data_IF_961510150248
#
_entry.id   IF_961510150248
#
_cell.length_a   1.000
_cell.length_b   1.000
_cell.length_c   1.000
_cell.angle_alpha   90.00
_cell.angle_beta   90.00
_cell.angle_gamma   90.00
#
_symmetry.space_group_name_H-M   'P 1'
#
loop_
_entity.id
_entity.type
_entity.pdbx_description
1 polymer ?
#
# COMPACT_ATOMS: atom_id res chain seq x y z
N UNK A 1 3.45 -22.56 4.21
CA UNK A 1 4.73 -21.99 4.82
C UNK A 1 3.94 -21.90 6.33
N UNK A 2 5.04 -22.83 7.49
CA UNK A 2 4.54 -22.25 8.59
C UNK A 2 5.32 -20.97 9.21
N UNK A 3 4.12 -20.64 9.82
CA UNK A 3 4.68 -19.15 10.79
C UNK A 3 5.73 -19.11 11.50
N UNK A 4 7.29 -18.52 11.36
CA UNK A 4 8.41 -18.90 12.57
C UNK A 4 7.60 -19.22 13.98
N UNK A 5 8.22 -20.35 14.88
CA UNK A 5 7.52 -20.73 15.85
C UNK A 5 8.26 -19.27 17.04
N UNK A 6 9.12 -18.19 16.87
CA UNK A 6 9.36 -17.22 17.76
C UNK A 6 8.51 -16.45 18.09
N UNK A 7 7.16 -16.11 16.84
CA UNK A 7 6.46 -15.15 16.96
C UNK A 7 4.96 -15.64 17.70
N UNK A 8 5.10 -16.92 18.32
CA UNK A 8 4.05 -17.09 19.30
C UNK A 8 5.13 -17.56 20.85
N UNK A 9 6.21 -17.22 20.91
CA UNK A 9 6.92 -17.43 22.09
C UNK A 9 6.77 -16.49 23.02
N UNK A 10 6.51 -16.28 24.35
CA UNK A 10 6.67 -15.39 25.15
C UNK A 10 7.33 -14.26 25.16
N UNK A 11 7.19 -13.06 25.31
CA UNK A 11 8.31 -12.05 25.32
C UNK A 11 9.17 -11.81 26.30
N UNK A 12 10.20 -12.31 26.80
CA UNK A 12 11.21 -11.99 27.80
C UNK A 12 11.21 -10.46 27.81
N UNK A 13 11.73 -9.99 29.10
CA UNK A 13 11.87 -8.77 29.47
C UNK A 13 12.49 -7.65 28.52
N UNK A 14 13.37 -8.42 28.07
CA UNK A 14 14.38 -7.77 26.88
C UNK A 14 13.93 -7.51 25.50
N UNK A 15 12.81 -8.43 25.18
CA UNK A 15 12.18 -7.84 23.98
C UNK A 15 10.79 -7.05 24.30
N UNK A 16 10.48 -6.77 25.47
CA UNK A 16 9.53 -5.98 25.89
C UNK A 16 10.38 -4.21 25.97
N UNK A 17 11.81 -4.69 26.23
CA UNK A 17 12.41 -3.44 26.19
C UNK A 17 12.34 -2.86 24.67
N UNK A 18 12.87 -3.76 24.08
CA UNK A 18 12.81 -3.37 22.37
C UNK A 18 12.06 -2.95 21.57
N UNK A 19 10.66 -3.62 22.44
CA UNK A 19 9.41 -3.15 21.55
C UNK A 19 8.70 -1.85 22.06
N UNK A 20 9.68 -1.36 23.15
CA UNK A 20 9.05 -0.14 23.80
C UNK A 20 9.46 1.09 22.75
N UNK A 21 10.76 1.19 22.20
CA UNK A 21 11.69 1.94 21.17
C UNK A 21 10.72 2.48 20.09
N UNK A 22 10.25 1.36 19.47
CA UNK A 22 9.88 1.57 18.47
C UNK A 22 8.24 2.48 18.70
N UNK A 23 7.37 1.44 19.60
CA UNK A 23 6.34 2.22 19.77
C UNK A 23 6.47 4.08 20.28
N UNK A 24 7.35 4.11 21.34
CA UNK A 24 7.89 5.86 21.12
C UNK A 24 8.08 6.89 20.03
N UNK A 25 8.82 5.80 19.04
CA UNK A 25 9.49 6.81 18.22
C UNK A 25 7.75 7.12 17.37
N UNK A 26 7.01 6.23 17.26
CA UNK A 26 6.06 6.03 16.53
C UNK A 26 5.03 7.06 16.59
N UNK A 27 4.88 7.27 18.46
CA UNK A 27 3.47 8.57 18.88
C UNK A 27 4.09 9.43 18.76
N UNK A 28 5.71 9.67 19.02
CA UNK A 28 6.05 11.40 18.93
C UNK A 28 6.37 11.41 17.23
N UNK A 29 6.42 10.63 16.37
CA UNK A 29 5.84 10.81 14.97
C UNK A 29 4.05 11.12 14.94
N UNK A 30 3.56 10.45 15.38
CA UNK A 30 2.17 11.09 15.60
C UNK A 30 2.01 12.49 15.79
N UNK A 31 2.52 12.95 17.27
CA UNK A 31 2.61 13.87 17.49
C UNK A 31 2.57 15.05 16.41
N UNK A 32 3.66 15.27 15.51
CA UNK A 32 3.69 16.05 14.63
C UNK A 32 3.69 15.72 13.46
N UNK A 33 2.56 14.89 12.70
CA UNK A 33 2.16 14.73 11.33
C UNK A 33 0.40 15.31 11.39
N UNK A 34 0.43 16.17 10.86
CA UNK A 34 -0.61 17.10 10.24
C UNK A 34 -1.40 15.71 9.29
N UNK A 35 -2.45 15.18 9.61
CA UNK A 35 -2.81 14.36 8.28
C UNK A 35 -4.14 14.99 7.43
N UNK A 36 -3.23 14.85 6.24
CA UNK A 36 -4.14 15.07 4.83
C UNK A 36 -5.24 14.40 4.42
N UNK A 37 -6.66 15.55 4.99
CA UNK A 37 -7.77 14.53 4.85
C UNK A 37 -8.19 15.25 3.21
N UNK A 38 -7.83 14.30 2.48
CA UNK A 38 -8.46 14.61 0.97
C UNK A 38 -10.07 14.80 0.74
N UNK A 39 -10.34 15.54 -0.43
CA UNK A 39 -12.05 15.56 -0.64
C UNK A 39 -12.60 14.53 -1.30
N UNK A 40 -12.37 13.27 -1.00
CA UNK A 40 -12.47 11.80 -1.82
C UNK A 40 -12.54 10.84 -0.90
N UNK A 41 -13.46 10.07 -1.06
CA UNK A 41 -13.11 8.72 -0.34
C UNK A 41 -12.03 7.92 -0.63
N UNK A 42 -11.32 7.13 0.75
CA UNK A 42 -9.86 6.55 0.46
C UNK A 42 -10.00 4.96 1.19
N UNK A 43 -9.66 3.82 0.52
CA UNK A 43 -10.18 2.96 0.88
C UNK A 43 -8.62 2.35 0.60
N UNK A 44 -8.36 2.13 2.04
CA UNK A 44 -6.59 1.65 1.80
C UNK A 44 -6.61 0.09 2.70
N UNK A 45 -6.00 -0.81 1.26
CA UNK A 45 -5.72 -2.02 1.03
C UNK A 45 -4.42 -2.51 2.15
N UNK A 46 -4.63 -3.19 3.21
CA UNK A 46 -3.06 -3.19 4.12
C UNK A 46 -3.07 -4.64 4.10
N UNK A 47 -2.02 -4.90 4.78
CA UNK A 47 -1.91 -6.35 5.96
C UNK A 47 -0.88 -6.19 6.65
N UNK A 48 -0.97 -6.92 7.83
CA UNK A 48 0.42 -7.38 8.55
C UNK A 48 1.06 -8.18 8.78
N UNK A 49 1.21 -8.90 7.60
CA UNK A 49 2.15 -10.23 7.69
C UNK A 49 3.03 -9.20 6.13
N UNK A 50 4.26 -9.56 6.55
CA UNK A 50 5.50 -9.81 5.54
C UNK A 50 5.17 -10.61 4.49
N UNK A 51 4.68 -10.38 3.25
CA UNK A 51 4.36 -11.10 2.11
C UNK A 51 3.61 -11.09 1.23
N UNK A 52 3.08 -12.09 0.44
CA UNK A 52 2.00 -12.16 -0.47
C UNK A 52 0.93 -12.63 0.38
N UNK A 53 0.18 -11.86 0.64
CA UNK A 53 -0.67 -11.65 2.02
C UNK A 53 -2.08 -11.01 0.78
N UNK A 54 -2.67 -11.74 -0.23
CA UNK A 54 -3.71 -11.12 -1.12
C UNK A 54 -3.87 -9.82 -1.52
N UNK A 55 -2.49 -8.84 -1.38
CA UNK A 55 -3.54 -7.77 -1.57
C UNK A 55 -4.33 -7.27 -3.10
N UNK A 56 -3.38 -7.81 -3.66
CA UNK A 56 -3.51 -7.53 -5.26
C UNK A 56 -5.05 -8.04 -5.70
N UNK A 57 -4.93 -9.51 -5.47
CA UNK A 57 -6.24 -9.95 -5.53
C UNK A 57 -7.51 -9.46 -5.12
N UNK A 58 -7.35 -8.54 -3.57
CA UNK A 58 -8.83 -8.24 -2.99
C UNK A 58 -8.32 -6.63 -3.36
N UNK A 59 -7.44 -5.70 -4.12
CA UNK A 59 -7.89 -4.85 -4.50
C UNK A 59 -8.88 -4.62 -5.90
N UNK A 60 -8.03 -6.02 -6.85
CA UNK A 60 -9.26 -6.12 -8.06
C UNK A 60 -10.92 -6.28 -7.86
N UNK A 61 -11.00 -7.35 -6.51
CA UNK A 61 -11.71 -7.65 -6.20
C UNK A 61 -13.02 -6.72 -6.09
N UNK A 62 -12.52 -5.65 -4.84
CA UNK A 62 -13.35 -4.07 -4.93
C UNK A 62 -13.33 -3.72 -5.67
N UNK A 63 -12.15 -2.95 -6.86
CA UNK A 63 -12.76 -2.71 -8.05
C UNK A 63 -14.03 -2.93 -8.30
N UNK A 64 -14.17 -3.83 -9.01
CA UNK A 64 -14.70 -4.76 -9.63
C UNK A 64 -15.94 -4.88 -8.83
N UNK A 65 -16.25 -4.79 -7.88
CA UNK A 65 -17.25 -4.41 -6.82
C UNK A 65 -17.50 -2.82 -7.03
N UNK A 66 -16.77 -2.33 -6.92
CA UNK A 66 -17.00 -1.23 -6.97
C UNK A 66 -17.80 -0.47 -8.40
N UNK A 67 -17.70 -0.43 -9.47
CA UNK A 67 -17.74 -0.90 -11.18
C UNK A 67 -19.35 -1.11 -10.95
N UNK A 68 -19.45 -2.35 -10.49
CA UNK A 68 -20.95 -3.20 -10.07
C UNK A 68 -21.81 -1.98 -9.75
N UNK A 69 -21.47 -1.03 -8.55
CA UNK A 69 -22.32 -0.11 -8.39
C UNK A 69 -22.13 0.89 -9.18
N UNK A 70 -21.50 0.87 -9.99
CA UNK A 70 -21.21 2.45 -10.61
C UNK A 70 -20.71 3.26 -10.19
N UNK A 71 -19.82 2.48 -9.29
CA UNK A 71 -18.76 3.78 -8.60
C UNK A 71 -17.43 4.05 -9.21
N UNK A 72 -17.30 4.67 -9.81
CA UNK A 72 -15.38 4.97 -10.73
C UNK A 72 -14.46 4.81 -9.52
N UNK A 73 -13.70 4.08 -9.49
CA UNK A 73 -12.95 4.25 -8.50
C UNK A 73 -11.03 3.89 -9.52
N UNK A 74 -10.00 4.70 -8.75
CA UNK A 74 -8.84 4.72 -9.45
C UNK A 74 -7.76 3.80 -7.82
N UNK A 75 -6.72 3.16 -8.41
CA UNK A 75 -5.92 2.54 -7.70
C UNK A 75 -5.00 3.31 -7.61
N UNK A 76 -4.22 3.39 -6.45
CA UNK A 76 -2.91 4.26 -5.90
C UNK A 76 -2.16 3.52 -5.33
N UNK A 77 -0.87 3.38 -6.33
CA UNK A 77 0.38 2.53 -5.22
C UNK A 77 1.31 3.33 -5.69
N UNK A 78 2.58 3.29 -4.62
CA UNK A 78 3.59 3.41 -4.23
C UNK A 78 4.43 3.57 -5.49
N UNK A 79 4.41 2.54 -6.48
CA UNK A 79 5.56 1.98 -7.51
C UNK A 79 6.73 1.26 -6.73
N UNK A 80 6.65 0.29 -6.28
CA UNK A 80 7.38 -0.56 -6.03
C UNK A 80 8.72 -1.26 -6.66
N UNK A 81 9.79 -0.80 -6.78
CA UNK A 81 10.37 -1.54 -7.62
C UNK A 81 10.73 -0.28 -9.09
N UNK A 82 10.05 0.74 -9.36
CA UNK A 82 10.12 1.54 -10.25
C UNK A 82 10.68 2.63 -10.00
N UNK A 83 11.58 3.00 -11.69
CA UNK A 83 12.17 4.25 -11.31
C UNK A 83 11.44 5.76 -11.18
N UNK A 84 9.94 6.08 -11.51
CA UNK A 84 9.37 6.84 -11.57
C UNK A 84 8.94 7.27 -9.98
N UNK A 85 8.89 8.58 -9.48
CA UNK A 85 8.56 9.10 -8.17
C UNK A 85 6.82 9.33 -8.70
N UNK A 86 6.52 9.51 -9.85
CA UNK A 86 5.14 9.80 -9.83
C UNK A 86 4.44 11.17 -9.16
N UNK A 87 3.50 12.11 -9.71
CA UNK A 87 2.45 11.16 -9.82
C UNK A 87 2.28 11.04 -11.38
N UNK A 88 1.76 10.05 -11.83
CA UNK A 88 1.68 9.06 -12.86
C UNK A 88 0.56 8.49 -12.52
N UNK A 89 -0.20 9.15 -14.21
CA UNK A 89 -0.90 7.74 -14.49
C UNK A 89 -0.24 6.64 -15.06
N UNK A 90 -0.69 5.36 -14.85
CA UNK A 90 -0.03 4.53 -15.45
C UNK A 90 -0.67 3.93 -16.93
N UNK A 91 -0.34 3.97 -18.00
CA UNK A 91 -0.22 3.44 -18.96
C UNK A 91 0.72 1.91 -19.60
N UNK A 92 -0.46 1.16 -19.63
CA UNK A 92 0.25 -0.34 -20.60
C UNK A 92 0.77 -0.11 -21.56
N UNK A 93 0.82 0.58 -22.43
CA UNK A 93 1.26 0.93 -23.87
C UNK A 93 2.61 1.48 -23.95
N UNK A 94 2.88 2.60 -22.88
CA UNK A 94 3.80 3.43 -22.90
C UNK A 94 4.96 3.28 -21.95
N UNK A 95 4.11 2.37 -20.73
CA UNK A 95 5.00 2.54 -19.58
C UNK A 95 5.50 0.87 -19.24
N UNK A 96 6.89 0.89 -19.08
CA UNK A 96 7.83 -0.52 -18.62
C UNK A 96 7.44 -0.91 -17.02
N UNK A 97 7.66 -2.21 -16.69
CA UNK A 97 7.77 -2.55 -15.10
C UNK A 97 8.80 -1.91 -14.62
N UNK A 98 9.69 -1.92 -15.59
CA UNK A 98 10.95 -0.83 -15.08
C UNK A 98 11.15 0.82 -14.38
N UNK A 99 9.42 1.17 -14.85
CA UNK A 99 9.42 2.46 -14.75
C UNK A 99 8.17 2.78 -13.73
N UNK A 100 7.22 2.11 -13.85
CA UNK A 100 6.10 2.20 -12.67
C UNK A 100 6.12 0.89 -11.83
N UNK A 101 6.65 -0.24 -12.04
CA UNK A 101 6.64 -1.38 -11.31
C UNK A 101 5.10 -2.32 -11.62
N UNK A 102 5.64 -3.50 -11.80
CA UNK A 102 5.03 -4.87 -12.51
C UNK A 102 3.83 -4.54 -11.77
N UNK A 103 3.64 -4.69 -10.09
CA UNK A 103 1.82 -4.50 -9.78
C UNK A 103 1.12 -3.39 -10.37
N UNK A 104 1.73 -2.32 -10.74
CA UNK A 104 0.63 -0.86 -10.72
C UNK A 104 0.65 -1.37 -12.69
N UNK A 105 1.17 -1.92 -13.63
CA UNK A 105 0.94 -2.33 -15.11
C UNK A 105 -0.35 -3.52 -14.56
N UNK A 106 -0.17 -3.91 -13.82
CA UNK A 106 -1.16 -5.27 -13.62
C UNK A 106 -2.62 -4.77 -12.99
N UNK A 107 -2.38 -3.69 -12.43
CA UNK A 107 -3.75 -3.19 -11.81
C UNK A 107 -4.00 -2.06 -13.34
N UNK A 108 -3.55 -1.74 -14.28
CA UNK A 108 -3.66 -0.86 -15.32
C UNK A 108 -4.54 -1.47 -16.19
N UNK A 109 -4.23 -2.79 -16.29
CA UNK A 109 -5.07 -3.80 -17.16
C UNK A 109 -6.63 -3.42 -16.72
N UNK A 110 -6.74 -3.09 -15.73
CA UNK A 110 -8.12 -3.28 -15.11
C UNK A 110 -8.93 -1.76 -14.87
N UNK A 111 -8.32 -1.12 -15.18
CA UNK A 111 -8.98 0.42 -15.33
C UNK A 111 -7.83 1.25 -14.59
N UNK A 112 -8.49 2.77 -14.33
CA UNK A 112 -7.62 3.66 -13.66
C UNK A 112 -6.06 3.55 -12.52
N UNK A 113 -4.88 3.88 -12.97
CA UNK A 113 -4.30 3.27 -12.07
C UNK A 113 -3.35 4.48 -12.00
N UNK A 114 -2.75 4.81 -10.83
CA UNK A 114 -1.84 5.96 -10.76
C UNK A 114 -0.87 5.72 -9.67
N UNK A 115 0.63 5.88 -10.07
CA UNK A 115 1.92 5.50 -9.20
C UNK A 115 2.31 6.94 -9.04
N UNK A 116 2.33 7.12 -7.32
CA UNK A 116 2.77 7.96 -6.82
C UNK A 116 4.06 7.62 -5.66
N UNK A 117 5.03 8.00 -5.01
CA UNK A 117 5.62 7.92 -3.90
C UNK A 117 5.25 9.31 -2.83
N UNK A 118 4.63 10.30 -3.55
CA UNK A 118 4.14 11.33 -1.96
C UNK A 118 2.34 10.82 -2.22
N UNK A 119 1.48 10.31 -1.58
CA UNK A 119 0.58 10.17 -1.96
C UNK A 119 -0.87 11.18 -1.43
N UNK A 120 0.13 12.25 -1.25
CA UNK A 120 -0.32 13.80 -1.57
C UNK A 120 -1.05 14.48 -2.60
N UNK A 121 0.17 14.24 -3.16
CA UNK A 121 0.26 14.60 -4.84
C UNK A 121 -0.31 13.48 -5.82
N UNK A 122 -0.52 12.35 -5.19
CA UNK A 122 -1.32 11.13 -6.45
C UNK A 122 -2.99 12.06 -6.18
#
# INVERSE_FOLDING_TARGET
MRSPEFWWKRTNKITSLLNFIPNTIVNLKNLFINPYRPNLKVLCVGNFTIGGAGKTPMVRFLRKLLEREGISCAVMLRGYKGSKAGPLKVDIKTHSYKEVGDEALLHSKDGLTIVSKNRVKG
#
